data_IF_577172833654
#
_entry.id   IF_577172833654
#
_cell.length_a   1.000
_cell.length_b   1.000
_cell.length_c   1.000
_cell.angle_alpha   90.00
_cell.angle_beta   90.00
_cell.angle_gamma   90.00
#
_symmetry.space_group_name_H-M   'P 1'
#
loop_
_entity.id
_entity.type
_entity.pdbx_description
1 polymer ?
#
# COMPACT_ATOMS: atom_id res chain seq x y z
N UNK A 1 16.65 25.11 -13.40
CA UNK A 1 16.18 25.04 -11.98
C UNK A 1 15.84 23.60 -12.86
N UNK A 2 16.02 22.34 -13.22
CA UNK A 2 15.83 20.97 -13.30
C UNK A 2 16.51 19.95 -11.99
N UNK A 3 17.45 20.98 -11.21
CA UNK A 3 17.71 19.92 -10.40
C UNK A 3 16.68 19.49 -9.37
N UNK A 4 16.49 20.80 -9.13
CA UNK A 4 15.84 20.43 -7.58
C UNK A 4 14.27 19.47 -7.74
N UNK A 5 13.28 19.48 -9.31
CA UNK A 5 12.21 18.46 -9.32
C UNK A 5 13.07 17.05 -8.94
N UNK A 6 14.18 16.36 -9.82
CA UNK A 6 14.87 15.78 -9.84
C UNK A 6 15.13 14.78 -8.55
N UNK A 7 15.80 15.86 -7.50
CA UNK A 7 15.78 15.19 -5.88
C UNK A 7 14.73 14.81 -5.03
N UNK A 8 13.46 16.06 -5.58
CA UNK A 8 12.45 15.50 -4.59
C UNK A 8 11.68 14.38 -5.78
N UNK A 9 11.82 13.78 -6.92
CA UNK A 9 11.38 12.71 -7.86
C UNK A 9 12.33 11.53 -7.02
N UNK A 10 13.43 11.69 -6.91
CA UNK A 10 13.95 10.53 -5.98
C UNK A 10 13.63 10.08 -4.61
N UNK A 11 13.50 11.17 -3.86
CA UNK A 11 12.89 11.05 -2.80
C UNK A 11 11.63 10.55 -2.54
N UNK A 12 10.39 11.04 -3.84
CA UNK A 12 9.24 9.81 -3.48
C UNK A 12 9.47 8.45 -3.94
N UNK A 13 10.43 8.07 -5.17
CA UNK A 13 10.52 7.28 -5.62
C UNK A 13 11.15 6.22 -3.99
N UNK A 14 11.99 6.60 -3.45
CA UNK A 14 12.90 6.11 -2.20
C UNK A 14 11.83 5.84 -0.94
N UNK A 15 10.95 6.79 -0.96
CA UNK A 15 9.74 6.79 -0.02
C UNK A 15 8.65 5.86 -0.43
N UNK A 16 8.12 5.37 -1.74
CA UNK A 16 7.86 4.27 -1.71
C UNK A 16 8.42 3.23 -2.16
N UNK A 17 9.54 3.26 -2.07
CA UNK A 17 10.78 1.97 -1.51
C UNK A 17 10.46 1.79 -0.35
N UNK A 18 10.99 2.21 0.73
CA UNK A 18 10.69 2.47 2.21
C UNK A 18 9.10 1.64 2.62
N UNK A 19 8.23 2.17 1.76
CA UNK A 19 7.15 1.93 2.62
C UNK A 19 6.79 0.66 2.05
N UNK A 20 7.80 -0.09 0.65
CA UNK A 20 6.92 -1.67 0.44
C UNK A 20 7.91 -2.28 1.28
N UNK A 21 9.36 -2.11 1.84
CA UNK A 21 10.29 -2.63 2.88
C UNK A 21 9.34 -2.65 3.85
N UNK A 22 8.88 -1.83 4.69
CA UNK A 22 8.32 -1.54 5.97
C UNK A 22 6.90 -2.11 5.75
N UNK A 23 6.19 -2.74 4.85
CA UNK A 23 4.98 -3.42 4.13
C UNK A 23 4.05 -2.77 4.70
N UNK A 24 4.10 -1.06 4.84
CA UNK A 24 3.29 -0.18 4.98
C UNK A 24 2.12 -0.46 3.52
N UNK A 25 0.74 -0.32 3.99
CA UNK A 25 -0.05 -0.15 2.78
C UNK A 25 -0.17 1.31 2.22
N UNK A 26 0.18 1.29 0.64
CA UNK A 26 0.06 2.14 0.04
C UNK A 26 -1.92 2.21 -0.80
N UNK A 27 -2.08 3.29 -0.18
CA UNK A 27 -3.50 3.57 -0.58
C UNK A 27 -3.66 3.83 -1.81
N UNK A 28 -2.65 5.36 -2.28
CA UNK A 28 -2.81 4.96 -3.98
C UNK A 28 -2.39 4.57 -4.83
N UNK A 29 -1.70 3.46 -4.46
CA UNK A 29 -1.11 2.18 -5.61
C UNK A 29 -2.03 1.68 -4.93
N UNK A 30 -2.95 1.24 -4.28
CA UNK A 30 -4.23 0.36 -4.48
C UNK A 30 -5.43 0.73 -5.13
N UNK A 31 -5.18 2.31 -5.19
CA UNK A 31 -6.13 2.97 -5.95
C UNK A 31 -6.12 2.68 -7.78
N UNK A 32 -4.43 2.82 -7.79
CA UNK A 32 -4.39 2.73 -9.16
C UNK A 32 -4.47 1.35 -9.90
N UNK A 33 -3.89 0.27 -8.83
CA UNK A 33 -4.37 -1.35 -9.19
C UNK A 33 -5.88 -1.40 -9.42
N UNK A 34 -6.73 -0.88 -8.19
CA UNK A 34 -7.86 -1.14 -8.12
C UNK A 34 -8.69 -0.43 -9.49
N UNK A 35 -8.46 0.82 -10.16
CA UNK A 35 -9.16 0.87 -10.98
C UNK A 35 -8.51 0.25 -12.73
N UNK A 36 -7.55 -0.49 -12.62
CA UNK A 36 -6.99 -1.09 -13.75
C UNK A 36 -7.69 -2.05 -13.96
N UNK A 37 -7.96 -2.89 -12.49
CA UNK A 37 -8.61 -4.62 -12.46
C UNK A 37 -10.10 -4.69 -11.79
N UNK A 38 -10.64 -3.72 -11.71
CA UNK A 38 -11.67 -3.48 -10.62
C UNK A 38 -12.49 -2.35 -11.59
N UNK A 39 -12.70 -2.11 -13.06
CA UNK A 39 -13.89 -1.33 -13.79
C UNK A 39 -15.14 -1.55 -12.75
N UNK A 40 -15.44 -0.64 -12.22
CA UNK A 40 -16.86 -0.05 -11.94
C UNK A 40 -17.13 -0.66 -10.33
N UNK A 41 -16.55 -1.71 -9.74
CA UNK A 41 -16.47 -1.37 -8.31
C UNK A 41 -16.36 -0.27 -7.12
N UNK A 42 -16.60 0.00 -6.39
CA UNK A 42 -16.42 0.98 -4.97
C UNK A 42 -15.06 0.90 -4.35
N UNK A 43 -14.01 1.52 -4.43
CA UNK A 43 -13.03 0.84 -3.78
C UNK A 43 -12.94 1.44 -2.24
N UNK A 44 -12.41 0.67 -1.30
CA UNK A 44 -12.54 0.62 -0.20
C UNK A 44 -12.09 1.80 0.65
N UNK A 45 -12.75 2.03 1.62
CA UNK A 45 -11.64 3.61 2.53
C UNK A 45 -10.53 3.65 2.87
N UNK A 46 -10.08 4.14 3.25
CA UNK A 46 -8.08 4.49 2.94
C UNK A 46 -8.31 3.64 4.89
N UNK A 47 -9.02 3.69 5.29
CA UNK A 47 -9.34 3.42 6.85
C UNK A 47 -9.67 1.76 6.58
N UNK A 48 -10.78 1.00 5.88
CA UNK A 48 -11.28 0.07 5.81
C UNK A 48 -9.71 -0.90 5.05
N UNK A 49 -8.95 -0.30 4.14
CA UNK A 49 -8.03 -0.66 3.30
C UNK A 49 -6.52 -0.90 4.31
N UNK A 50 -6.55 0.10 4.93
CA UNK A 50 -5.54 -0.13 6.33
C UNK A 50 -6.21 -1.38 7.04
N UNK A 51 -6.70 -1.15 7.91
CA UNK A 51 -7.49 -2.48 8.61
C UNK A 51 -7.65 -3.38 7.73
N UNK A 52 -8.00 -4.06 6.25
CA UNK A 52 -8.31 -4.78 6.13
C UNK A 52 -6.49 -5.75 5.90
N UNK A 53 -5.69 -4.84 5.60
CA UNK A 53 -4.23 -5.39 4.96
C UNK A 53 -3.73 -5.59 6.18
N UNK A 54 -3.99 -5.10 7.90
CA UNK A 54 -3.34 -5.04 8.97
C UNK A 54 -4.26 -6.59 9.57
N UNK A 55 -5.50 -6.41 9.27
CA UNK A 55 -6.35 -8.12 9.29
C UNK A 55 -5.51 -9.41 8.63
N UNK A 56 -5.29 -8.92 7.45
CA UNK A 56 -5.06 -9.88 6.54
C UNK A 56 -3.50 -10.46 6.84
N UNK A 57 -2.68 -9.63 7.16
CA UNK A 57 -1.17 -10.03 8.07
C UNK A 57 -1.47 -10.56 9.79
N UNK A 58 -2.06 -10.20 10.62
CA UNK A 58 -2.21 -10.11 12.04
C UNK A 58 -3.50 -10.60 12.55
N UNK A 59 -4.80 -10.63 11.37
CA UNK A 59 -6.19 -10.97 11.91
C UNK A 59 -6.24 -12.26 12.30
N UNK A 60 -5.85 -12.95 11.59
CA UNK A 60 -5.14 -14.55 11.51
C UNK A 60 -5.00 -14.84 13.07
N UNK A 61 -5.53 -15.06 13.88
CA UNK A 61 -5.74 -14.97 15.32
C UNK A 61 -5.11 -16.84 15.36
N UNK A 62 -5.32 -17.20 14.21
CA UNK A 62 -4.71 -18.79 14.51
C UNK A 62 -3.55 -18.51 14.60
N UNK A 63 -2.35 -18.42 15.16
CA UNK A 63 -1.19 -19.11 15.06
C UNK A 63 -1.36 -20.49 14.80
N UNK A 64 -0.89 -20.39 13.55
CA UNK A 64 -1.17 -21.93 12.62
C UNK A 64 0.45 -22.55 13.65
N UNK A 65 0.20 -22.71 14.77
CA UNK A 65 0.61 -23.76 15.62
C UNK A 65 1.27 -24.76 14.96
N UNK A 66 2.18 -24.98 14.53
CA UNK A 66 2.82 -26.55 13.62
C UNK A 66 2.46 -27.01 14.34
N UNK A 67 1.48 -28.14 14.41
CA UNK A 67 1.64 -29.41 14.87
C UNK A 67 2.73 -30.51 14.21
#
# INVERSE_FOLDING_TARGET
MKVLKKICQAGKAFTGFLNEIAGVPNYERYLEHFRTHHPGEVPLSEAEFHRRSIDERYGSGDIRRCC
#
